data_IF_399523746108
#
_entry.id   IF_399523746108
#
_cell.length_a   1.000
_cell.length_b   1.000
_cell.length_c   1.000
_cell.angle_alpha   90.00
_cell.angle_beta   90.00
_cell.angle_gamma   90.00
#
_symmetry.space_group_name_H-M   'P 1'
#
loop_
_entity.id
_entity.type
_entity.pdbx_description
1 polymer ?
#
# COMPACT_ATOMS: atom_id res chain seq x y z
N UNK A 1 -21.27 17.36 -55.55
CA UNK A 1 -21.46 16.12 -55.00
C UNK A 1 -19.80 15.43 -54.43
N UNK A 2 -19.24 14.95 -53.53
CA UNK A 2 -18.53 14.08 -53.33
C UNK A 2 -17.74 15.36 -52.17
N UNK A 3 -18.32 15.40 -51.07
CA UNK A 3 -17.31 14.87 -49.84
C UNK A 3 -15.71 14.46 -49.35
N UNK A 4 -14.66 14.86 -48.76
CA UNK A 4 -13.61 14.29 -48.44
C UNK A 4 -13.89 14.27 -46.95
N UNK A 5 -13.33 13.30 -46.13
CA UNK A 5 -13.56 13.18 -44.42
C UNK A 5 -12.37 14.56 -43.81
N UNK A 6 -13.21 14.64 -42.47
CA UNK A 6 -12.21 15.04 -41.57
C UNK A 6 -11.14 14.15 -40.90
N UNK A 7 -10.11 14.89 -40.81
CA UNK A 7 -8.95 13.95 -40.40
C UNK A 7 -8.60 14.63 -39.01
N UNK A 8 -9.73 14.28 -37.84
CA UNK A 8 -9.66 14.43 -36.62
C UNK A 8 -8.73 13.84 -35.89
N UNK A 9 -7.70 14.11 -35.20
CA UNK A 9 -6.64 13.07 -34.34
C UNK A 9 -7.66 13.34 -33.16
N UNK A 10 -8.16 11.84 -32.93
CA UNK A 10 -8.74 11.27 -31.58
C UNK A 10 -7.29 10.99 -30.56
N UNK A 11 -6.80 12.24 -30.15
CA UNK A 11 -5.67 12.26 -29.23
C UNK A 11 -6.30 12.86 -27.63
N UNK A 12 -7.20 13.22 -27.47
CA UNK A 12 -7.81 14.12 -26.37
C UNK A 12 -8.09 12.61 -25.24
N UNK A 13 -8.31 11.80 -25.60
CA UNK A 13 -9.12 10.53 -24.52
C UNK A 13 -7.37 9.98 -23.70
N UNK A 14 -7.41 9.44 -24.47
CA UNK A 14 -5.63 8.56 -23.88
C UNK A 14 -5.63 9.78 -22.92
N UNK A 15 -4.28 10.60 -23.16
CA UNK A 15 -3.83 11.15 -22.53
C UNK A 15 -5.05 12.16 -21.16
N UNK A 16 -6.19 12.33 -21.46
CA UNK A 16 -7.50 12.50 -20.16
C UNK A 16 -7.16 11.14 -18.96
N UNK A 17 -7.43 10.00 -19.74
CA UNK A 17 -7.65 8.35 -18.94
C UNK A 17 -6.02 8.23 -18.30
N UNK A 18 -5.16 8.46 -18.74
CA UNK A 18 -3.95 7.96 -17.97
C UNK A 18 -3.65 9.04 -17.06
N UNK A 19 -3.88 10.56 -16.85
CA UNK A 19 -4.04 12.12 -16.28
C UNK A 19 -4.64 11.29 -14.98
N UNK A 20 -6.12 10.85 -15.49
CA UNK A 20 -6.74 10.40 -14.39
C UNK A 20 -6.62 9.64 -13.46
N UNK A 21 -5.82 8.57 -13.99
CA UNK A 21 -4.91 7.23 -13.15
C UNK A 21 -3.96 7.31 -12.46
N UNK A 22 -3.29 8.31 -13.03
CA UNK A 22 -2.43 8.90 -12.11
C UNK A 22 -2.53 10.00 -10.86
N UNK A 23 -3.55 10.57 -11.60
CA UNK A 23 -4.02 11.60 -10.37
C UNK A 23 -4.73 10.89 -9.28
N UNK A 24 -5.57 9.22 -9.17
CA UNK A 24 -6.20 8.70 -8.63
C UNK A 24 -5.10 7.50 -7.70
N UNK A 25 -4.27 7.61 -8.64
CA UNK A 25 -3.09 6.86 -7.77
C UNK A 25 -2.50 7.86 -6.92
N UNK A 26 -1.92 8.74 -7.50
CA UNK A 26 -1.15 9.97 -6.30
C UNK A 26 -2.01 10.55 -5.05
N UNK A 27 -3.38 10.27 -5.43
CA UNK A 27 -4.22 10.74 -4.21
C UNK A 27 -4.60 9.30 -3.31
N UNK A 28 -4.47 8.16 -3.73
CA UNK A 28 -4.64 7.09 -2.76
C UNK A 28 -3.11 7.18 -2.52
N UNK A 29 -2.48 7.11 -2.76
CA UNK A 29 -0.53 7.54 -1.92
C UNK A 29 -0.75 8.72 -0.99
N UNK A 30 -1.56 9.60 -1.33
CA UNK A 30 -1.01 10.70 0.31
C UNK A 30 -2.12 10.60 1.32
N UNK A 31 -3.37 9.91 0.45
CA UNK A 31 -4.07 9.01 1.74
C UNK A 31 -3.46 8.23 2.58
N UNK A 32 -2.87 7.30 2.21
CA UNK A 32 -1.91 6.26 3.04
C UNK A 32 -1.04 6.80 3.59
N UNK A 33 -0.55 7.74 2.63
CA UNK A 33 0.94 8.33 3.95
C UNK A 33 0.86 8.79 5.04
N UNK A 34 -0.54 9.98 4.49
CA UNK A 34 -0.60 10.89 5.86
C UNK A 34 -1.48 10.08 6.65
N UNK A 35 -2.23 8.88 6.70
CA UNK A 35 -2.61 7.60 7.66
C UNK A 35 -1.05 7.07 8.31
N UNK A 36 -0.46 6.52 7.06
CA UNK A 36 0.37 5.62 7.38
C UNK A 36 1.82 6.52 8.92
N UNK A 37 2.04 8.29 8.41
CA UNK A 37 2.36 8.22 9.47
C UNK A 37 1.48 8.95 11.02
N UNK A 38 0.29 8.92 11.15
CA UNK A 38 -0.34 8.89 12.59
C UNK A 38 0.33 7.72 13.25
N UNK A 39 -0.03 6.39 12.02
CA UNK A 39 0.18 5.42 12.83
C UNK A 39 1.42 4.98 13.31
N UNK A 40 2.21 5.20 12.45
CA UNK A 40 3.88 4.88 12.91
C UNK A 40 4.45 6.13 13.14
N UNK A 41 4.06 6.89 13.62
CA UNK A 41 4.85 8.17 14.30
C UNK A 41 5.55 7.68 15.28
N UNK A 42 5.31 7.38 16.15
CA UNK A 42 6.77 6.78 17.03
C UNK A 42 7.38 5.71 16.50
N UNK A 43 7.92 5.19 15.83
CA UNK A 43 8.41 4.46 15.44
C UNK A 43 9.76 5.22 13.46
N UNK A 44 9.32 6.30 13.62
CA UNK A 44 9.70 7.03 11.89
C UNK A 44 10.95 7.36 12.17
N UNK A 45 11.63 7.53 13.03
CA UNK A 45 12.60 7.55 13.57
C UNK A 45 13.92 6.41 13.52
N UNK A 46 13.14 5.56 13.40
CA UNK A 46 14.14 4.30 13.62
C UNK A 46 13.64 3.46 12.17
N UNK A 47 12.76 3.85 11.67
CA UNK A 47 12.22 3.06 9.96
C UNK A 47 12.05 3.93 8.72
N UNK A 48 12.57 3.68 7.52
CA UNK A 48 11.89 4.22 6.54
C UNK A 48 11.28 3.34 5.84
N UNK A 49 10.21 4.02 5.06
CA UNK A 49 9.01 3.35 4.55
C UNK A 49 9.17 3.69 2.91
N UNK A 50 8.47 2.91 2.02
CA UNK A 50 8.14 3.12 1.07
C UNK A 50 6.87 2.68 0.61
N UNK A 51 6.31 2.23 -0.39
CA UNK A 51 4.87 1.90 -1.45
C UNK A 51 5.66 1.78 -2.96
N UNK A 52 5.91 0.57 -3.09
CA UNK A 52 6.17 -0.02 -4.69
C UNK A 52 4.49 -0.34 -5.15
N UNK A 53 4.23 0.46 -6.13
CA UNK A 53 3.01 -0.20 -7.35
C UNK A 53 3.62 -1.59 -7.71
N UNK A 54 2.61 -2.46 -7.96
CA UNK A 54 2.73 -3.93 -8.05
C UNK A 54 1.44 -3.61 -9.17
N UNK A 55 1.62 -4.81 -10.14
CA UNK A 55 0.22 -4.87 -11.26
C UNK A 55 -1.28 -5.03 -10.87
N UNK A 56 -0.93 -5.79 -9.88
CA UNK A 56 -2.56 -6.33 -8.81
C UNK A 56 -2.76 -5.62 -7.79
N UNK A 57 -1.77 -4.32 -7.24
CA UNK A 57 -1.63 -3.82 -6.17
C UNK A 57 -0.81 -2.76 -5.68
N UNK A 58 -0.25 -3.09 -3.89
CA UNK A 58 1.03 -2.37 -3.88
C UNK A 58 1.80 -3.21 -3.10
N UNK A 59 3.28 -3.19 -2.49
CA UNK A 59 3.78 -3.75 -2.08
C UNK A 59 4.44 -2.36 -1.12
N UNK A 60 4.77 -2.53 0.44
CA UNK A 60 4.68 -1.67 1.62
C UNK A 60 5.64 -2.00 2.16
N UNK A 61 6.99 -1.51 1.63
CA UNK A 61 8.45 -1.98 2.27
C UNK A 61 8.38 -0.95 3.76
N UNK A 62 9.14 -1.45 4.60
CA UNK A 62 9.11 -0.54 5.85
C UNK A 62 10.73 -1.48 5.92
N UNK A 63 11.73 -0.63 6.66
CA UNK A 63 13.30 -0.81 6.53
C UNK A 63 13.49 -0.07 7.61
N UNK A 64 13.66 -0.71 8.90
CA UNK A 64 13.92 -0.78 10.39
C UNK A 64 15.51 -0.59 11.02
N UNK A 65 15.86 0.14 11.28
CA UNK A 65 17.12 0.01 11.74
C UNK A 65 17.83 -0.92 12.82
N UNK A 66 16.64 -1.60 13.83
CA UNK A 66 17.13 -2.72 14.60
C UNK A 66 16.00 -4.03 14.32
N UNK A 67 16.23 -5.28 14.88
CA UNK A 67 15.55 -6.01 15.12
C UNK A 67 14.07 -5.58 16.19
N UNK A 68 14.52 -4.89 17.25
CA UNK A 68 13.64 -4.49 18.35
C UNK A 68 12.48 -4.23 17.75
N UNK A 69 12.91 -3.09 16.76
CA UNK A 69 12.30 -1.45 16.19
C UNK A 69 11.29 -3.02 15.10
N UNK A 70 11.93 -3.48 14.60
CA UNK A 70 11.17 -4.10 13.15
C UNK A 70 10.36 -5.34 14.04
N UNK A 71 10.14 -5.61 15.40
CA UNK A 71 9.29 -6.64 15.88
C UNK A 71 8.32 -5.64 16.21
N UNK A 72 8.39 -4.58 16.75
CA UNK A 72 7.05 -3.82 16.94
C UNK A 72 6.42 -3.04 15.70
N UNK A 73 7.47 -3.09 14.66
CA UNK A 73 6.48 -2.66 13.69
C UNK A 73 5.72 -3.86 13.02
N UNK A 74 5.98 -5.54 13.18
CA UNK A 74 5.61 -6.57 13.01
C UNK A 74 4.01 -6.13 13.60
N UNK A 75 4.22 -6.30 15.20
CA UNK A 75 3.05 -5.87 15.85
C UNK A 75 1.90 -4.88 15.61
N UNK A 76 2.57 -4.21 15.12
CA UNK A 76 1.37 -2.94 14.63
C UNK A 76 1.52 -3.25 13.06
N UNK A 77 1.29 -3.96 12.37
CA UNK A 77 0.41 -4.78 11.02
C UNK A 77 -0.55 -4.74 10.71
N UNK A 78 -1.81 -5.25 12.19
CA UNK A 78 -2.90 -5.11 11.54
C UNK A 78 -3.32 -3.49 11.41
N UNK A 79 -3.50 -2.73 11.67
CA UNK A 79 -4.13 -1.54 12.05
C UNK A 79 -3.80 -0.93 10.21
N UNK A 80 -2.10 -0.81 9.51
CA UNK A 80 -1.49 -1.33 8.64
C UNK A 80 -2.24 -1.82 7.59
N UNK A 81 -2.51 -3.38 7.95
CA UNK A 81 -2.76 -4.04 6.86
C UNK A 81 -4.20 -3.89 6.23
N UNK A 82 -5.16 -3.37 7.26
CA UNK A 82 -6.79 -2.81 7.15
C UNK A 82 -6.40 -1.88 6.83
N UNK A 83 -5.79 -0.76 6.34
CA UNK A 83 -5.67 0.49 5.79
C UNK A 83 -5.44 0.40 4.29
N UNK A 84 -4.04 -0.50 4.33
CA UNK A 84 -3.69 -1.07 2.75
C UNK A 84 -4.99 -1.37 2.00
N UNK A 85 -5.01 -2.54 2.84
CA UNK A 85 -6.77 -3.22 2.14
C UNK A 85 -7.53 -2.32 1.92
N UNK A 86 -7.82 -1.60 2.59
CA UNK A 86 -9.00 -0.40 2.23
C UNK A 86 -8.98 0.71 0.93
N UNK A 87 -7.54 0.59 0.64
CA UNK A 87 -7.41 1.25 -0.27
C UNK A 87 -6.35 1.50 -1.58
N UNK A 88 -5.80 -0.06 -1.73
CA UNK A 88 -5.56 -0.96 -2.66
C UNK A 88 -5.91 -2.03 -2.70
N UNK A 89 -6.95 -3.00 -1.73
CA UNK A 89 -7.23 -3.94 -2.27
C UNK A 89 -6.41 -5.30 -2.09
N UNK A 90 -5.66 -5.56 -2.65
CA UNK A 90 -4.77 -6.46 -1.94
C UNK A 90 -2.92 -5.45 -2.20
N UNK A 91 -2.59 -6.08 -1.27
CA UNK A 91 -0.84 -5.36 -0.67
C UNK A 91 -0.33 -6.60 -0.31
N UNK A 92 1.03 -6.07 -0.28
CA UNK A 92 2.35 -7.12 -0.02
C UNK A 92 2.60 -6.33 1.14
N UNK A 93 3.45 -6.62 2.43
CA UNK A 93 4.58 -5.80 3.29
C UNK A 93 5.36 -7.10 3.66
N UNK A 94 6.47 -6.02 3.79
CA UNK A 94 7.72 -6.55 3.47
C UNK A 94 8.56 -5.52 4.64
N UNK A 95 9.02 -5.90 5.83
CA UNK A 95 9.76 -5.82 6.99
C UNK A 95 11.07 -6.07 7.00
N UNK A 96 11.99 -4.74 6.71
CA UNK A 96 13.99 -5.81 7.28
C UNK A 96 14.05 -4.99 8.29
N UNK A 97 14.64 -5.70 8.46
CA UNK A 97 15.62 -4.77 9.85
C UNK A 97 16.31 -6.34 10.54
N UNK A 98 17.48 -6.57 10.02
CA UNK A 98 18.21 -7.42 10.70
C UNK A 98 18.40 -9.05 9.76
N UNK A 99 18.80 -9.89 10.16
CA UNK A 99 18.85 -11.12 8.98
C UNK A 99 18.29 -12.05 8.13
N UNK A 100 17.01 -11.67 7.87
CA UNK A 100 16.22 -12.42 6.84
C UNK A 100 14.59 -11.20 7.03
N UNK A 101 13.74 -10.26 6.22
CA UNK A 101 13.02 -9.94 5.83
C UNK A 101 11.92 -11.04 6.52
N UNK A 102 11.03 -9.93 6.78
CA UNK A 102 9.29 -10.76 7.49
C UNK A 102 8.70 -9.94 5.89
N UNK A 103 8.01 -11.42 5.13
CA UNK A 103 7.23 -10.83 4.21
C UNK A 103 5.68 -11.52 4.81
N UNK A 104 4.29 -10.76 4.29
CA UNK A 104 3.14 -11.31 4.17
C UNK A 104 2.38 -10.20 3.41
N UNK A 105 0.86 -10.90 3.30
CA UNK A 105 -0.16 -10.29 2.86
C UNK A 105 -1.02 -9.45 3.15
N UNK A 106 -1.55 -8.35 3.22
CA UNK A 106 -2.54 -7.89 4.18
C UNK A 106 -3.67 -9.00 4.35
N UNK A 107 -4.31 -9.92 3.59
CA UNK A 107 -4.98 -10.57 4.04
C UNK A 107 -5.23 -11.69 5.10
N UNK A 108 -3.72 -12.20 4.73
CA UNK A 108 -2.70 -13.25 5.88
C UNK A 108 -2.94 -12.30 7.13
N UNK A 109 -2.30 -11.13 7.46
CA UNK A 109 -2.23 -10.75 8.74
C UNK A 109 -4.03 -10.35 9.09
N UNK A 110 -5.03 -9.95 7.90
CA UNK A 110 -6.19 -9.41 8.65
C UNK A 110 -6.79 -10.97 9.17
N UNK A 111 -6.63 -12.36 8.48
CA UNK A 111 -7.16 -13.64 8.83
C UNK A 111 -6.65 -14.10 9.95
N UNK A 112 -5.14 -14.00 10.32
CA UNK A 112 -4.73 -14.32 11.11
C UNK A 112 -5.62 -13.64 12.76
N UNK A 113 -5.51 -12.28 12.80
CA UNK A 113 -6.06 -11.82 13.53
C UNK A 113 -7.17 -12.53 14.30
N UNK A 114 -8.25 -12.37 12.61
CA UNK A 114 -9.49 -12.84 12.83
C UNK A 114 -9.65 -14.09 13.61
N UNK A 115 -9.07 -15.41 13.63
CA UNK A 115 -8.28 -16.22 14.13
C UNK A 115 -7.97 -16.31 15.49
N UNK A 116 -7.15 -15.43 15.51
CA UNK A 116 -6.62 -15.45 16.90
C UNK A 116 -7.77 -14.67 18.02
N UNK A 117 -8.62 -13.74 17.65
CA UNK A 117 -9.50 -13.03 18.46
C UNK A 117 -10.76 -14.07 18.27
N UNK A 118 -10.97 -14.82 17.59
CA UNK A 118 -11.98 -16.08 17.92
C UNK A 118 -11.53 -17.28 18.74
N UNK A 119 -9.97 -17.19 19.49
CA UNK A 119 -9.53 -18.77 20.08
C UNK A 119 -9.47 -18.07 21.50
N UNK A 120 -9.05 -16.79 21.47
CA UNK A 120 -9.23 -15.55 22.56
C UNK A 120 -10.18 -15.49 23.67
N UNK A 121 -11.70 -15.70 22.97
CA UNK A 121 -12.81 -15.69 23.24
C UNK A 121 -13.58 -16.89 23.97
N UNK A 122 -12.41 -17.98 23.71
CA UNK A 122 -13.01 -19.26 24.61
C UNK A 122 -12.68 -19.38 25.80
#
# INVERSE_FOLDING_TARGET
>A
MNTQPDDQPHSGSTDTAIAQQFSQAAARYQRFSSSFSRTLNPLFSFCDWQLVPLERGVELIISCTSSNVRSQVINSLLPISTRLQSLFGCSKIRVLGGSYPFETSTDEVIRHHRYWKRYDNR
#
